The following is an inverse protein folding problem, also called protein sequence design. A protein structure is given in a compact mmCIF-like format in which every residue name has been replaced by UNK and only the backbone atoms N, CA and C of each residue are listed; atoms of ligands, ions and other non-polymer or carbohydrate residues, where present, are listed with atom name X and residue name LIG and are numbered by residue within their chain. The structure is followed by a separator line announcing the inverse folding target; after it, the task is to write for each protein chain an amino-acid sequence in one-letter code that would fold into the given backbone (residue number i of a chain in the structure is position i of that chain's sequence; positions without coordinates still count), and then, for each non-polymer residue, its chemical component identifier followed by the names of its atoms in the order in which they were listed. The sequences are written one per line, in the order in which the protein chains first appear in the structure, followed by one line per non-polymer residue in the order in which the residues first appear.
data_IF_119435739683
#
_entry.id   IF_119435739683
#
_cell.length_a   1.000
_cell.length_b   1.000
_cell.length_c   1.000
_cell.angle_alpha   90.00
_cell.angle_beta   90.00
_cell.angle_gamma   90.00
#
_symmetry.space_group_name_H-M   'P 1'
#
loop_
_entity.id
_entity.type
_entity.pdbx_description
1 polymer ?
#
# COMPACT_ATOMS: atom_id res chain seq x y z
N UNK A 1 0.84 16.35 -21.72
CA UNK A 1 1.44 17.14 -20.60
C UNK A 1 1.75 16.29 -19.80
N UNK A 2 2.95 15.88 -19.25
CA UNK A 2 3.58 14.54 -18.32
C UNK A 2 3.90 15.63 -16.82
N UNK A 3 3.02 15.84 -16.49
CA UNK A 3 2.94 16.89 -15.01
C UNK A 3 3.39 15.94 -14.10
N UNK A 4 4.89 15.83 -13.84
CA UNK A 4 5.10 15.60 -12.08
C UNK A 4 4.79 14.39 -11.29
N UNK A 5 4.45 13.40 -12.16
CA UNK A 5 3.79 11.90 -11.25
C UNK A 5 4.67 11.75 -10.38
N UNK A 6 6.34 11.50 -10.27
CA UNK A 6 6.84 10.94 -9.44
C UNK A 6 6.77 11.30 -8.05
N UNK A 7 6.86 12.45 -7.95
CA UNK A 7 7.24 12.93 -6.58
C UNK A 7 5.63 13.21 -5.86
N UNK A 8 4.79 13.28 -6.58
CA UNK A 8 3.20 13.49 -6.23
C UNK A 8 3.11 12.30 -5.35
N UNK A 9 3.24 10.95 -6.96
CA UNK A 9 3.00 9.59 -6.00
C UNK A 9 3.47 9.25 -4.80
N UNK A 10 4.85 9.26 -4.61
CA UNK A 10 5.44 8.61 -3.23
C UNK A 10 4.55 8.95 -1.75
N UNK A 11 4.70 10.29 -1.95
CA UNK A 11 3.64 10.51 -0.63
C UNK A 11 2.35 9.52 -0.91
N UNK A 12 1.59 9.43 -1.40
CA UNK A 12 0.25 8.78 -1.86
C UNK A 12 0.59 6.94 -2.05
N UNK A 13 1.69 6.76 -2.16
CA UNK A 13 1.87 5.29 -2.47
C UNK A 13 2.52 4.90 -0.70
N UNK A 14 2.67 5.63 -0.03
CA UNK A 14 3.62 5.46 1.14
C UNK A 14 2.34 6.04 1.79
N UNK A 15 1.41 6.09 2.06
CA UNK A 15 -0.14 6.38 2.66
C UNK A 15 -0.87 5.26 2.30
N UNK A 16 -1.15 4.64 0.97
CA UNK A 16 -1.59 3.64 0.74
C UNK A 16 -1.17 2.22 1.61
N UNK A 17 0.27 2.32 1.12
CA UNK A 17 0.97 1.61 1.91
C UNK A 17 0.75 0.97 3.70
N UNK A 18 0.74 2.62 4.07
CA UNK A 18 0.15 2.39 6.04
C UNK A 18 -1.23 2.20 5.64
N UNK A 19 -2.18 3.04 5.17
CA UNK A 19 -3.67 2.32 5.78
C UNK A 19 -3.66 1.16 5.55
N UNK A 20 -2.98 -0.42 4.59
CA UNK A 20 -3.13 -1.70 4.57
C UNK A 20 -2.56 -2.00 5.83
N UNK A 21 -1.35 -1.35 5.98
CA UNK A 21 -0.03 -2.30 7.37
C UNK A 21 -1.50 -1.68 8.53
N UNK A 22 -1.74 -0.72 8.65
CA UNK A 22 -2.78 -0.22 9.77
C UNK A 22 -3.89 -1.37 10.04
N UNK A 23 -4.88 -1.46 8.79
CA UNK A 23 -5.81 -2.29 8.78
C UNK A 23 -5.44 -3.55 8.81
N UNK A 24 -4.77 -4.22 7.97
CA UNK A 24 -4.38 -5.53 7.79
C UNK A 24 -3.43 -6.22 8.82
N UNK A 25 -2.23 -5.34 9.15
CA UNK A 25 -0.83 -5.56 9.88
C UNK A 25 -0.84 -7.08 8.87
N UNK A 26 -0.25 -8.17 9.77
CA UNK A 26 0.24 -9.53 9.08
C UNK A 26 -1.18 -10.29 8.44
N UNK A 27 -2.23 -9.58 8.38
CA UNK A 27 -3.14 -10.47 8.22
C UNK A 27 -3.96 -10.29 6.40
N UNK A 28 -4.30 -11.71 6.12
CA UNK A 28 -4.30 -12.01 4.88
C UNK A 28 -5.77 -10.87 4.39
N UNK A 29 -5.92 -10.05 3.27
CA UNK A 29 -6.90 -9.74 2.66
C UNK A 29 -7.25 -9.85 1.21
N UNK A 30 -8.48 -9.45 0.79
CA UNK A 30 -8.55 -9.37 -1.11
C UNK A 30 -8.46 -8.31 -1.21
N UNK A 31 -8.46 -8.25 -2.77
CA UNK A 31 -8.14 -7.03 -3.91
C UNK A 31 -9.35 -5.68 -3.20
N UNK A 32 -10.50 -6.28 -3.03
CA UNK A 32 -11.86 -5.52 -2.56
C UNK A 32 -11.00 -4.57 -1.29
N UNK A 33 -11.19 -5.39 -0.50
CA UNK A 33 -10.72 -5.37 1.01
C UNK A 33 -9.45 -4.30 1.04
N UNK A 34 -8.54 -4.60 -0.20
CA UNK A 34 -7.04 -3.58 0.05
C UNK A 34 -7.70 -2.16 -0.70
N UNK A 35 -8.76 -2.13 -1.42
CA UNK A 35 -9.12 -0.93 -2.59
C UNK A 35 -9.80 -0.25 -1.27
N UNK A 36 -10.72 -0.76 -0.79
CA UNK A 36 -11.33 0.00 0.79
C UNK A 36 -10.64 0.47 1.77
N UNK A 37 -9.67 -0.28 2.11
CA UNK A 37 -9.45 0.23 3.27
C UNK A 37 -7.88 1.37 2.62
N UNK A 38 -7.75 1.51 1.63
CA UNK A 38 -7.19 2.27 0.90
C UNK A 38 -7.95 4.18 0.85
N UNK A 39 -9.02 3.30 0.06
CA UNK A 39 -10.04 4.28 -0.20
C UNK A 39 -10.64 5.06 1.36
N UNK A 40 -11.11 4.57 2.14
CA UNK A 40 -10.92 5.09 3.52
C UNK A 40 -10.25 6.18 4.15
N UNK A 41 -8.79 5.52 3.76
CA UNK A 41 -7.73 6.56 4.10
C UNK A 41 -7.73 8.27 3.60
N UNK A 42 -8.04 7.91 2.05
CA UNK A 42 -7.59 8.87 1.19
C UNK A 42 -8.70 9.99 0.84
N UNK A 43 -9.62 9.31 1.24
CA UNK A 43 -11.61 9.74 0.62
C UNK A 43 -11.77 9.75 -0.35
N UNK A 44 -10.91 9.02 -1.57
CA UNK A 44 -10.99 8.51 -2.73
C UNK A 44 -11.19 7.35 -3.37
N UNK A 45 -11.81 6.92 -3.29
CA UNK A 45 -12.06 5.45 -4.44
C UNK A 45 -11.21 5.21 -5.31
N UNK A 46 -11.10 5.80 -6.42
CA UNK A 46 -10.72 5.67 -7.77
C UNK A 46 -9.18 6.08 -7.67
N UNK A 47 -8.58 6.77 -6.79
CA UNK A 47 -7.26 7.12 -6.17
C UNK A 47 -6.66 5.77 -5.36
N UNK A 48 -7.87 5.19 -4.54
CA UNK A 48 -7.51 4.05 -3.78
C UNK A 48 -7.30 3.06 -5.03
N UNK A 49 -7.94 2.59 -5.45
CA UNK A 49 -8.11 1.72 -6.72
C UNK A 49 -6.68 1.99 -7.32
N UNK A 50 -6.27 2.90 -7.46
CA UNK A 50 -4.87 3.50 -8.58
C UNK A 50 -3.90 2.94 -7.75
N UNK A 51 -3.77 3.42 -6.10
CA UNK A 51 -2.90 2.75 -5.54
C UNK A 51 -2.50 1.23 -5.43
N UNK A 52 -3.87 0.50 -4.99
CA UNK A 52 -3.84 -0.40 -4.59
C UNK A 52 -3.09 -1.41 -6.10
N UNK A 53 -3.38 -0.84 -7.29
CA UNK A 53 -2.89 -1.18 -8.56
C UNK A 53 -1.44 -0.87 -8.59
N UNK A 54 -1.07 -0.37 -8.45
CA UNK A 54 0.27 0.48 -8.05
C UNK A 54 1.29 -0.27 -7.07
N UNK A 55 0.37 -0.32 -6.43
CA UNK A 55 1.36 -1.59 -5.18
C UNK A 55 1.38 -3.07 -5.76
N UNK A 56 0.36 -3.42 -5.91
CA UNK A 56 0.42 -4.39 -6.69
C UNK A 56 1.71 -4.78 -8.18
N UNK A 57 1.62 -3.50 -9.06
CA UNK A 57 2.32 -3.73 -10.16
C UNK A 57 3.97 -3.80 -9.42
N UNK A 58 4.04 -2.79 -8.71
CA UNK A 58 5.48 -2.68 -7.92
C UNK A 58 6.07 -4.07 -7.06
N UNK A 59 4.91 -5.51 -7.04
CA UNK A 59 4.94 -6.49 -6.47
C UNK A 59 4.90 -6.42 -4.57
N UNK A 60 4.35 -5.18 -4.47
CA UNK A 60 4.41 -4.95 -2.60
C UNK A 60 3.65 -5.86 -2.09
N UNK A 61 3.14 -7.06 -2.60
CA UNK A 61 2.09 -8.06 -2.14
C UNK A 61 2.31 -9.58 -2.09
N UNK A 62 2.34 -10.18 -1.23
CA UNK A 62 2.34 -11.70 -1.47
C UNK A 62 1.34 -12.55 -1.97
N UNK A 63 1.13 -13.49 -2.74
CA UNK A 63 -0.10 -13.69 -3.16
C UNK A 63 -0.21 -15.10 -2.94
N UNK A 64 -0.77 -15.92 -1.80
CA UNK A 64 -1.78 -17.05 -0.96
C UNK A 64 -2.99 -17.43 -1.87
N UNK A 65 -2.96 -18.25 -2.78
CA UNK A 65 -3.96 -18.60 -3.48
C UNK A 65 -5.03 -17.04 -3.89
N UNK A 66 -6.05 -16.78 -3.17
CA UNK A 66 -7.17 -15.41 -3.77
C UNK A 66 -6.86 -14.52 -2.74
N UNK A 67 -5.86 -14.70 -1.38
CA UNK A 67 -5.47 -13.52 -0.50
C UNK A 67 -4.31 -12.87 -1.14
N UNK A 68 -3.98 -11.67 -0.58
CA UNK A 68 -2.95 -11.12 -0.93
C UNK A 68 -2.47 -10.17 1.12
N UNK A 69 -1.07 -10.85 1.00
CA UNK A 69 -0.92 -10.04 2.08
C UNK A 69 0.89 -9.22 1.52
N UNK A 70 1.15 -7.86 2.79
CA UNK A 70 2.06 -6.99 2.28
C UNK A 70 2.90 -7.84 3.09
N UNK A 71 4.29 -8.00 1.84
CA UNK A 71 5.62 -8.25 1.87
C UNK A 71 6.16 -7.71 3.45
N UNK A 72 6.88 -8.94 3.97
CA UNK A 72 6.83 -8.40 5.42
C UNK A 72 8.70 -7.66 5.68
N UNK A 73 9.08 -8.25 4.55
CA UNK A 73 10.47 -7.04 4.11
C UNK A 73 10.33 -5.68 4.21
N UNK A 74 9.47 -5.27 3.68
CA UNK A 74 8.49 -3.64 3.58
C UNK A 74 8.28 -3.20 4.81
N UNK A 75 7.86 -3.77 5.54
CA UNK A 75 7.55 -3.84 6.92
C UNK A 75 8.47 -3.65 7.93
N UNK A 76 9.31 -4.61 7.98
CA UNK A 76 11.17 -4.55 8.61
C UNK A 76 11.53 -3.17 8.33
N UNK A 77 12.00 -2.56 6.51
CA UNK A 77 12.63 -1.23 6.39
C UNK A 77 12.05 -0.49 6.69
N UNK A 78 10.83 -0.43 7.26
CA UNK A 78 10.03 0.94 8.01
C UNK A 78 10.30 0.68 9.74
N UNK A 79 10.81 -0.36 9.83
CA UNK A 79 11.00 -0.56 11.57
C UNK A 79 12.68 -0.16 11.83
N UNK A 80 13.56 -0.55 10.88
CA UNK A 80 15.20 -0.19 10.75
C UNK A 80 15.58 1.44 10.26
N UNK A 81 14.02 2.18 9.86
CA UNK A 81 14.05 3.64 9.74
C UNK A 81 14.31 4.17 11.13
N UNK A 82 13.75 3.77 12.08
CA UNK A 82 13.33 4.42 13.69
C UNK A 82 14.64 3.75 14.57
N UNK A 83 15.26 2.62 14.08
CA UNK A 83 16.60 2.79 15.46
C UNK A 83 17.98 2.85 14.65
N UNK A 84 18.13 4.44 14.04
CA UNK A 84 19.32 4.61 13.76
C UNK A 84 19.02 6.00 13.68
N UNK A 85 18.17 6.69 14.73
CA UNK A 85 18.60 8.29 14.50
C UNK A 85 19.03 8.79 16.57
#
# INVERSE_FOLDING_TARGET
MAEATGVYAYPLLAAGYRALDDEFKDGPFDLEGAVTAVALKIEDEDEGRWLVNCLEALQMFDREDTQLRLLPLLRQCRRCACDGA
#
